data_IF_570862435869
#
_entry.id   IF_570862435869
#
_cell.length_a   1.000
_cell.length_b   1.000
_cell.length_c   1.000
_cell.angle_alpha   90.00
_cell.angle_beta   90.00
_cell.angle_gamma   90.00
#
_symmetry.space_group_name_H-M   'P 1'
#
loop_
_entity.id
_entity.type
_entity.pdbx_description
1 polymer ?
#
# COMPACT_ATOMS: atom_id res chain seq x y z
N UNK A 1 20.78 -4.57 -1.26
CA UNK A 1 19.09 -4.65 -1.32
C UNK A 1 18.68 -2.80 -1.89
N UNK A 2 19.18 -1.86 -1.13
CA UNK A 2 19.12 -0.33 -1.03
C UNK A 2 18.08 -0.20 -2.99
N UNK A 3 18.49 -0.65 -3.92
CA UNK A 3 18.14 -0.26 -5.20
C UNK A 3 16.97 -0.89 -5.78
N UNK A 4 16.80 -2.26 -5.18
CA UNK A 4 15.26 -3.16 -5.45
C UNK A 4 14.58 -2.64 -4.83
N UNK A 5 14.47 -1.88 -3.44
CA UNK A 5 13.50 -1.55 -2.20
C UNK A 5 13.20 -0.43 -3.04
N UNK A 6 14.16 0.85 -3.50
CA UNK A 6 14.34 2.03 -4.08
C UNK A 6 12.43 1.74 -5.39
N UNK A 7 13.01 0.43 -6.40
CA UNK A 7 12.36 0.62 -7.39
C UNK A 7 11.22 -0.27 -6.86
N UNK A 8 10.98 -1.36 -6.20
CA UNK A 8 9.71 -1.92 -5.93
C UNK A 8 9.26 -0.68 -5.24
N UNK A 9 9.92 0.45 -4.49
CA UNK A 9 8.67 1.38 -4.12
C UNK A 9 8.03 2.79 -5.11
N UNK A 10 9.14 2.58 -5.98
CA UNK A 10 8.76 3.26 -7.04
C UNK A 10 7.35 2.78 -7.81
N UNK A 11 7.28 1.36 -8.15
CA UNK A 11 6.72 0.78 -8.63
C UNK A 11 5.56 0.33 -8.10
N UNK A 12 5.05 0.43 -6.63
CA UNK A 12 3.65 0.56 -5.91
C UNK A 12 3.49 1.55 -5.99
N UNK A 13 4.15 2.81 -6.18
CA UNK A 13 3.68 4.64 -6.00
C UNK A 13 3.20 4.90 -8.04
N UNK A 14 3.80 4.13 -8.52
CA UNK A 14 3.30 4.31 -10.00
C UNK A 14 1.50 3.52 -9.84
N UNK A 15 1.75 2.03 -9.30
CA UNK A 15 0.83 1.38 -9.79
C UNK A 15 -0.77 1.96 -9.02
N UNK A 16 -0.25 2.77 -7.90
CA UNK A 16 -1.35 3.39 -6.88
C UNK A 16 -1.92 5.08 -7.63
N UNK A 17 -0.97 5.49 -8.68
CA UNK A 17 -1.46 6.47 -9.14
C UNK A 17 -1.98 6.11 -10.07
N UNK A 18 -1.74 5.02 -11.15
CA UNK A 18 -2.58 4.54 -11.89
C UNK A 18 -4.03 4.23 -11.75
N UNK A 19 -4.14 2.85 -10.02
CA UNK A 19 -5.57 2.92 -9.71
C UNK A 19 -6.77 4.78 -9.74
N UNK A 20 -5.66 5.31 -9.11
CA UNK A 20 -6.18 6.24 -9.30
C UNK A 20 -6.98 7.66 -9.90
N UNK A 21 -6.07 7.02 -11.00
CA UNK A 21 -6.44 7.90 -12.31
C UNK A 21 -7.48 6.98 -12.98
N UNK A 22 -7.49 6.12 -13.23
CA UNK A 22 -8.57 4.61 -13.79
C UNK A 22 -10.18 4.51 -13.48
N UNK A 23 -9.98 4.57 -12.09
CA UNK A 23 -10.59 4.23 -10.89
C UNK A 23 -12.30 5.24 -10.54
N UNK A 24 -13.18 5.58 -11.13
CA UNK A 24 -14.40 6.06 -10.70
C UNK A 24 -15.00 5.77 -9.82
N UNK A 25 -14.80 4.53 -9.35
CA UNK A 25 -16.09 4.20 -8.05
C UNK A 25 -14.94 4.10 -6.73
N UNK A 26 -15.64 5.22 -5.64
CA UNK A 26 -14.88 5.42 -4.54
C UNK A 26 -14.41 4.25 -3.72
N UNK A 27 -15.17 3.20 -3.49
CA UNK A 27 -15.38 1.77 -3.11
C UNK A 27 -14.32 1.23 -3.56
N UNK A 28 -14.18 0.64 -5.18
CA UNK A 28 -13.09 0.26 -5.92
C UNK A 28 -11.74 0.97 -6.08
N UNK A 29 -11.91 2.36 -5.96
CA UNK A 29 -10.72 2.57 -5.76
C UNK A 29 -9.97 2.58 -4.52
N UNK A 30 -10.33 2.41 -3.78
CA UNK A 30 -9.96 2.06 -1.91
C UNK A 30 -9.75 1.09 -1.87
N UNK A 31 -10.44 -0.02 -2.63
CA UNK A 31 -9.88 -1.54 -2.08
C UNK A 31 -8.81 -1.86 -3.28
N UNK A 32 -8.67 -1.05 -4.37
CA UNK A 32 -7.63 -1.88 -5.61
C UNK A 32 -5.87 -1.44 -4.83
N UNK A 33 -6.29 -0.50 -4.20
CA UNK A 33 -4.52 -0.16 -3.67
C UNK A 33 -4.09 -1.04 -2.52
N UNK A 34 -5.00 -1.78 -1.75
CA UNK A 34 -4.93 -1.95 -0.84
C UNK A 34 -4.19 -3.37 -0.88
N UNK A 35 -5.22 -4.13 -2.29
CA UNK A 35 -4.60 -5.40 -2.91
C UNK A 35 -3.14 -5.16 -3.61
N UNK A 36 -2.91 -4.09 -4.41
CA UNK A 36 -1.74 -3.75 -5.22
C UNK A 36 -0.33 -3.74 -3.50
N UNK A 37 -0.91 -2.98 -2.59
CA UNK A 37 0.81 -2.68 -1.49
C UNK A 37 0.45 -4.55 -0.90
N UNK A 38 -0.68 -5.06 -0.62
CA UNK A 38 0.09 -6.24 -0.02
C UNK A 38 0.41 -7.17 -0.57
N UNK A 39 0.01 -6.76 -2.11
CA UNK A 39 1.24 -7.92 -3.26
C UNK A 39 2.52 -7.70 -3.40
N UNK A 40 2.63 -6.64 -3.24
CA UNK A 40 4.25 -6.15 -2.97
C UNK A 40 4.43 -6.05 -2.12
N UNK A 41 4.20 -5.89 -0.89
CA UNK A 41 4.93 -6.49 0.88
C UNK A 41 5.15 -7.96 0.71
N UNK A 42 4.40 -8.82 0.04
CA UNK A 42 4.33 -10.04 -0.24
C UNK A 42 5.84 -10.61 -0.12
N UNK A 43 5.68 -9.73 -2.00
CA UNK A 43 6.87 -10.19 -2.98
C UNK A 43 8.31 -9.22 -2.31
N UNK A 44 8.49 -8.53 -1.61
CA UNK A 44 9.43 -7.51 -0.66
C UNK A 44 9.73 -8.93 0.59
N UNK A 45 8.67 -9.41 1.09
CA UNK A 45 8.84 -10.18 2.05
C UNK A 45 9.40 -12.08 1.46
N UNK A 46 9.32 -12.08 0.26
CA UNK A 46 9.87 -13.55 -0.30
C UNK A 46 11.53 -12.86 -0.80
N UNK A 47 11.35 -11.47 -1.05
CA UNK A 47 13.13 -11.28 -1.61
C UNK A 47 13.68 -11.41 0.01
N UNK A 48 13.20 -11.09 0.97
CA UNK A 48 13.81 -10.82 2.10
C UNK A 48 14.26 -12.10 2.90
N UNK A 49 13.30 -12.81 2.89
CA UNK A 49 13.53 -14.43 3.24
C UNK A 49 14.56 -15.28 2.53
N UNK A 50 14.81 -14.77 1.16
CA UNK A 50 15.93 -15.31 0.43
C UNK A 50 17.43 -14.39 0.20
N UNK A 51 17.21 -13.22 1.10
CA UNK A 51 18.22 -12.36 0.62
C UNK A 51 19.39 -12.75 2.45
N UNK A 52 20.10 -12.74 1.72
CA UNK A 52 21.60 -12.76 3.19
C UNK A 52 21.76 -10.81 3.21
N UNK A 53 21.53 -10.40 4.49
CA UNK A 53 21.80 -9.47 4.62
C UNK A 53 23.17 -8.79 4.44
N UNK A 54 24.22 -7.98 4.35
CA UNK A 54 25.97 -7.81 4.01
C UNK A 54 26.24 -6.88 5.93
N UNK A 55 25.34 -6.74 6.39
CA UNK A 55 25.71 -6.04 7.75
C UNK A 55 24.59 -5.84 8.59
N UNK A 56 24.71 -6.15 9.52
CA UNK A 56 23.56 -5.54 10.73
C UNK A 56 22.83 -4.43 10.39
N UNK A 57 23.88 -3.25 10.29
CA UNK A 57 23.56 -2.10 9.52
C UNK A 57 22.39 -1.56 8.24
N UNK A 58 23.07 -2.39 7.38
CA UNK A 58 21.62 -2.68 6.59
C UNK A 58 20.36 -3.41 6.91
N UNK A 59 20.12 -4.60 7.81
CA UNK A 59 19.37 -5.21 8.11
C UNK A 59 18.72 -3.95 8.61
N UNK A 60 19.18 -3.41 9.88
CA UNK A 60 18.61 -2.33 10.99
C UNK A 60 18.12 -1.63 10.16
N UNK A 61 19.03 -0.64 9.05
CA UNK A 61 18.12 0.66 8.33
C UNK A 61 16.84 -0.13 7.26
N UNK A 62 16.87 -1.41 6.81
CA UNK A 62 15.22 -1.85 6.04
C UNK A 62 14.55 -2.21 7.22
N UNK A 63 14.40 -2.58 8.12
CA UNK A 63 13.63 -2.62 9.07
C UNK A 63 13.17 -0.92 9.80
N UNK A 64 13.75 -0.53 10.08
CA UNK A 64 13.80 0.99 10.35
C UNK A 64 13.26 1.75 9.44
N UNK A 65 13.67 1.86 8.42
CA UNK A 65 13.25 3.01 7.33
C UNK A 65 12.47 2.81 6.26
N UNK A 66 13.09 1.03 5.76
CA UNK A 66 12.73 0.95 4.16
C UNK A 66 11.01 -0.01 4.54
N UNK A 67 11.12 -0.66 5.46
CA UNK A 67 9.77 -1.47 5.94
C UNK A 67 8.75 -0.36 5.84
N UNK A 68 8.36 0.52 7.22
CA UNK A 68 7.61 1.67 7.29
C UNK A 68 7.05 2.38 6.35
N UNK A 69 7.81 2.55 4.82
CA UNK A 69 7.66 3.39 3.96
C UNK A 69 6.41 2.27 2.88
N UNK A 70 6.79 0.55 3.08
CA UNK A 70 5.77 0.03 2.60
C UNK A 70 4.59 0.20 3.34
N UNK A 71 5.00 -0.06 4.64
CA UNK A 71 3.66 -0.54 5.48
C UNK A 71 2.55 1.26 5.43
N UNK A 72 3.46 2.38 5.79
CA UNK A 72 2.85 3.54 5.97
C UNK A 72 1.68 3.56 4.65
N UNK A 73 2.09 3.42 3.15
CA UNK A 73 1.19 3.18 2.34
C UNK A 73 -0.06 2.55 2.14
N UNK A 74 0.03 1.14 2.86
CA UNK A 74 -1.06 0.21 3.25
C UNK A 74 -2.02 0.57 3.90
N UNK A 75 -1.54 0.97 4.96
CA UNK A 75 -2.01 1.33 6.51
C UNK A 75 -2.88 2.58 6.22
N UNK A 76 -2.32 3.86 5.15
CA UNK A 76 -3.10 4.87 4.74
C UNK A 76 -4.54 4.01 3.44
N UNK A 77 -4.42 3.43 3.04
CA UNK A 77 -5.45 2.80 1.79
C UNK A 77 -6.31 2.17 2.59
N UNK A 78 -5.74 1.28 3.76
CA UNK A 78 -6.85 0.52 4.62
C UNK A 78 -7.30 2.22 5.58
N UNK A 79 -7.53 2.81 6.20
CA UNK A 79 -8.01 3.65 6.50
C UNK A 79 -9.03 4.46 5.57
N UNK A 80 -8.26 4.83 4.28
CA UNK A 80 -9.74 5.21 3.06
C UNK A 80 -10.56 4.34 3.07
N UNK A 81 -10.45 3.22 2.90
CA UNK A 81 -11.54 1.78 2.36
C UNK A 81 -12.36 1.96 4.09
N UNK A 82 -11.84 1.98 5.07
CA UNK A 82 -12.34 2.13 6.34
C UNK A 82 -13.43 2.79 6.41
N UNK A 83 -12.74 4.71 6.17
CA UNK A 83 -13.37 5.19 5.54
C UNK A 83 -15.06 5.65 4.89
N UNK A 84 -14.89 4.67 3.61
CA UNK A 84 -15.46 4.68 2.50
C UNK A 84 -16.84 3.63 2.75
N UNK A 85 -16.41 2.89 3.52
CA UNK A 85 -17.36 1.81 3.95
C UNK A 85 -17.90 1.71 5.14
N UNK A 86 -17.70 3.22 5.52
CA UNK A 86 -18.53 3.00 6.85
C UNK A 86 -19.44 5.09 6.64
N UNK A 87 -19.17 5.08 5.53
CA UNK A 87 -20.00 5.91 5.16
C UNK A 87 -21.65 5.67 5.30
N UNK A 88 -22.61 6.20 6.16
CA UNK A 88 -23.93 5.56 6.00
C UNK A 88 -24.43 6.25 4.40
N UNK A 89 -25.06 5.06 3.81
CA UNK A 89 -25.76 5.04 2.35
C UNK A 89 -26.94 6.13 2.82
N UNK A 90 -26.33 7.56 2.37
CA UNK A 90 -27.29 8.42 2.64
C UNK A 90 -28.14 7.94 1.64
N UNK A 91 -29.61 6.77 1.70
CA UNK A 91 -30.73 6.83 1.45
C UNK A 91 -31.39 8.59 0.89
N UNK A 92 -31.90 9.30 -0.41
CA UNK A 92 -32.80 10.14 -0.41
C UNK A 92 -34.18 9.89 0.16
N UNK A 93 -34.05 9.66 1.57
CA UNK A 93 -35.51 9.83 1.94
C UNK A 93 -35.35 10.89 3.09
N UNK A 94 -35.53 12.31 2.67
CA UNK A 94 -35.61 13.44 3.08
C UNK A 94 -37.40 13.28 3.13
N UNK A 95 -38.09 12.45 3.55
CA UNK A 95 -39.80 12.78 3.68
C UNK A 95 -39.98 14.28 4.24
N UNK A 96 -40.24 15.04 3.20
CA UNK A 96 -40.78 15.92 4.14
C UNK A 96 -42.52 15.77 3.49
#
# INVERSE_FOLDING_TARGET
MKENTKKLLSEMEEQLKFISLETDNPLTCAELPIQVCQKILTGVKAFISKYKFKSVAEEIHFFKEVKPLFCSKLFYHISIYNIETRKPNGGFKVTK
#
